data_IF_123659342235
#
_entry.id   IF_123659342235
#
_cell.length_a   1.000
_cell.length_b   1.000
_cell.length_c   1.000
_cell.angle_alpha   90.00
_cell.angle_beta   90.00
_cell.angle_gamma   90.00
#
_symmetry.space_group_name_H-M   'P 1'
#
loop_
_entity.id
_entity.type
_entity.pdbx_description
1 polymer ?
#
# COMPACT_ATOMS: atom_id res chain seq x y z
N UNK A 1 -11.39 30.41 -0.10
CA UNK A 1 -11.03 30.36 1.36
C UNK A 1 -11.11 28.46 1.56
N UNK A 2 -9.94 28.17 2.24
CA UNK A 2 -10.18 27.09 2.81
C UNK A 2 -10.52 26.96 4.59
N UNK A 3 -11.23 26.12 4.96
CA UNK A 3 -11.95 25.66 6.14
C UNK A 3 -11.78 24.19 6.95
N UNK A 4 -10.60 24.45 7.58
CA UNK A 4 -10.27 23.40 8.18
C UNK A 4 -10.81 23.05 9.66
N UNK A 5 -11.53 21.92 9.90
CA UNK A 5 -11.83 21.43 10.85
C UNK A 5 -11.68 20.77 11.98
N UNK A 6 -10.33 19.68 11.14
CA UNK A 6 -9.46 18.87 11.89
C UNK A 6 -8.14 18.83 12.40
N UNK A 7 -7.38 19.62 11.21
CA UNK A 7 -6.22 19.94 12.01
C UNK A 7 -5.89 20.95 12.67
N UNK A 8 -4.71 20.93 13.54
CA UNK A 8 -4.34 22.14 14.01
C UNK A 8 -3.71 23.03 12.98
N UNK A 9 -3.33 24.36 13.46
CA UNK A 9 -3.28 25.56 12.78
C UNK A 9 -1.62 25.12 12.07
N UNK A 10 -0.72 24.35 12.99
CA UNK A 10 0.80 24.53 12.61
C UNK A 10 0.55 23.18 11.51
N UNK A 11 0.20 22.14 11.89
CA UNK A 11 -0.13 21.09 11.06
C UNK A 11 -0.57 21.39 9.78
N UNK A 12 -1.79 21.77 9.54
CA UNK A 12 -2.50 22.32 8.14
C UNK A 12 -1.31 23.45 7.75
N UNK A 13 -0.69 24.36 8.16
CA UNK A 13 0.11 25.25 7.20
C UNK A 13 1.06 24.45 6.79
N UNK A 14 1.82 23.75 7.68
CA UNK A 14 3.13 22.51 7.36
C UNK A 14 2.50 21.63 5.89
N UNK A 15 1.29 21.17 5.85
CA UNK A 15 0.87 20.20 4.64
C UNK A 15 0.67 21.53 3.29
N UNK A 16 0.52 22.10 3.44
CA UNK A 16 0.26 23.50 1.76
C UNK A 16 1.72 23.54 1.86
N UNK A 17 2.51 23.53 2.87
CA UNK A 17 3.83 24.24 2.49
C UNK A 17 4.65 22.91 1.67
N UNK A 18 4.46 22.21 1.80
CA UNK A 18 4.88 20.57 1.61
C UNK A 18 4.40 20.00 0.46
N UNK A 19 3.17 20.51 -0.05
CA UNK A 19 2.86 20.39 -1.43
C UNK A 19 2.93 21.26 -2.33
N UNK A 20 3.46 22.41 -1.56
CA UNK A 20 3.74 23.54 -2.54
C UNK A 20 5.16 23.01 -3.27
N UNK A 21 6.26 23.03 -1.70
CA UNK A 21 7.13 22.07 -2.35
C UNK A 21 7.26 21.31 -3.10
N UNK A 22 6.64 19.96 -3.11
CA UNK A 22 6.72 19.11 -3.86
C UNK A 22 6.18 18.92 -5.76
N UNK A 23 5.19 19.87 -5.44
CA UNK A 23 4.99 20.34 -6.87
C UNK A 23 5.69 21.29 -7.40
N UNK A 24 6.68 22.18 -7.07
CA UNK A 24 7.12 23.26 -7.56
C UNK A 24 6.99 24.56 -7.67
N UNK A 25 5.32 24.72 -6.57
CA UNK A 25 4.39 26.16 -7.03
C UNK A 25 5.84 26.79 -6.35
N UNK A 26 5.69 27.97 -7.06
CA UNK A 26 5.76 28.72 -6.51
C UNK A 26 4.99 29.76 -5.25
N UNK A 27 5.23 30.48 -4.07
CA UNK A 27 4.29 30.77 -3.77
C UNK A 27 4.03 32.52 -3.78
N UNK A 28 3.61 32.79 -5.00
CA UNK A 28 3.34 34.29 -5.63
C UNK A 28 2.36 34.81 -5.35
N UNK A 29 0.98 34.05 -4.64
CA UNK A 29 0.16 34.26 -4.79
C UNK A 29 -0.79 33.56 -3.65
N UNK A 30 -0.16 33.70 -2.34
CA UNK A 30 -0.69 33.46 -1.26
C UNK A 30 -1.79 33.98 -0.84
N UNK A 31 -1.90 35.07 -1.30
CA UNK A 31 -2.84 36.58 -1.00
C UNK A 31 -4.16 36.04 -1.37
N UNK A 32 -4.23 34.68 -2.00
CA UNK A 32 -5.74 34.38 -2.98
C UNK A 32 -5.98 32.92 -2.00
N UNK A 33 -5.23 32.73 -1.00
CA UNK A 33 -5.71 31.73 0.13
C UNK A 33 -6.09 32.08 1.55
N UNK A 34 -7.06 31.84 2.39
CA UNK A 34 -7.52 32.09 3.18
C UNK A 34 -7.48 30.69 3.84
N UNK A 35 -6.96 30.54 4.91
CA UNK A 35 -6.98 29.66 5.69
C UNK A 35 -8.17 29.93 7.20
N UNK A 36 -9.67 29.36 7.24
CA UNK A 36 -9.97 29.43 8.49
C UNK A 36 -10.07 28.25 9.03
N UNK A 37 -8.96 28.19 10.50
CA UNK A 37 -8.73 27.06 11.42
C UNK A 37 -9.88 26.97 11.80
N UNK A 38 -10.68 26.25 12.36
CA UNK A 38 -12.14 25.80 13.34
C UNK A 38 -11.91 24.37 14.17
N UNK A 39 -10.96 24.13 14.06
CA UNK A 39 -10.18 22.73 15.04
C UNK A 39 -11.13 23.21 16.64
N UNK A 40 -11.99 22.35 17.04
CA UNK A 40 -12.22 22.60 18.38
C UNK A 40 -13.50 23.54 18.39
N UNK A 41 -13.65 24.34 17.45
CA UNK A 41 -14.52 25.42 17.25
C UNK A 41 -15.79 25.37 16.36
N UNK A 42 -16.26 24.37 15.92
CA UNK A 42 -16.57 23.54 14.96
C UNK A 42 -18.34 23.87 15.19
N UNK A 43 -19.29 24.40 14.15
CA UNK A 43 -20.34 24.52 14.29
C UNK A 43 -20.78 24.00 13.16
N UNK A 44 -22.45 23.91 13.99
CA UNK A 44 -23.53 23.18 13.23
C UNK A 44 -23.67 24.34 11.56
N UNK A 45 -23.85 23.47 10.22
CA UNK A 45 -23.67 24.58 9.21
C UNK A 45 -24.93 25.36 9.49
N UNK A 46 -26.10 25.21 9.64
CA UNK A 46 -26.57 26.67 9.97
C UNK A 46 -26.49 27.74 10.17
N UNK A 47 -25.57 27.30 11.13
CA UNK A 47 -24.83 28.75 11.84
C UNK A 47 -23.85 28.66 11.55
N UNK A 48 -23.01 28.03 10.94
CA UNK A 48 -21.74 28.24 10.24
C UNK A 48 -22.07 28.96 8.57
N UNK A 49 -22.68 28.83 8.17
CA UNK A 49 -23.35 28.95 6.45
C UNK A 49 -23.36 30.60 6.80
N UNK A 50 -24.50 30.94 7.59
CA UNK A 50 -24.68 32.92 7.94
C UNK A 50 -22.87 33.35 8.28
N UNK A 51 -21.96 32.46 8.57
CA UNK A 51 -20.91 33.55 9.02
C UNK A 51 -19.55 33.06 7.75
N UNK A 52 -20.14 32.07 7.44
CA UNK A 52 -18.99 32.19 5.90
C UNK A 52 -19.33 32.65 4.49
N UNK A 53 -20.95 33.39 4.66
CA UNK A 53 -21.70 34.19 3.76
C UNK A 53 -20.68 35.59 4.19
N UNK A 54 -20.73 36.37 5.56
CA UNK A 54 -20.82 37.73 6.20
C UNK A 54 -19.01 37.64 5.88
N UNK A 55 -18.28 36.22 6.31
CA UNK A 55 -16.64 36.44 5.99
C UNK A 55 -15.96 36.63 4.40
N UNK A 56 -16.75 35.72 3.49
CA UNK A 56 -16.25 35.90 2.55
C UNK A 56 -16.96 36.53 1.63
N UNK A 57 -18.15 37.54 1.72
CA UNK A 57 -18.42 38.45 1.19
C UNK A 57 -17.55 39.94 1.46
N UNK A 58 -16.38 39.50 1.67
CA UNK A 58 -15.71 41.16 1.97
C UNK A 58 -14.33 40.74 0.54
N UNK A 59 -14.35 39.67 0.00
CA UNK A 59 -13.04 39.76 -0.64
C UNK A 59 -14.16 38.11 -2.17
N UNK A 60 -13.21 38.19 -3.08
CA UNK A 60 -13.72 37.62 -3.97
C UNK A 60 -13.30 36.17 -4.61
N UNK A 61 -13.74 35.29 -3.46
CA UNK A 61 -13.63 33.86 -3.74
C UNK A 61 -14.00 33.58 -4.83
N UNK A 62 -13.93 32.90 -5.29
CA UNK A 62 -13.89 31.66 -6.14
C UNK A 62 -14.23 30.19 -6.13
N UNK A 63 -13.65 29.98 -4.69
CA UNK A 63 -14.45 28.72 -3.95
C UNK A 63 -14.31 28.28 -2.77
N UNK A 64 -15.13 27.67 -2.11
CA UNK A 64 -15.08 27.82 -0.32
C UNK A 64 -14.64 26.13 -0.29
N UNK A 65 -13.98 25.59 0.46
CA UNK A 65 -13.48 24.11 1.04
C UNK A 65 -13.50 23.79 2.03
N UNK A 66 -14.47 23.16 2.24
CA UNK A 66 -14.93 22.32 3.87
C UNK A 66 -14.30 20.78 3.89
N UNK A 67 -13.49 20.97 5.20
CA UNK A 67 -12.74 19.82 5.26
C UNK A 67 -12.99 19.48 6.89
N UNK A 68 -12.93 18.44 7.28
CA UNK A 68 -14.27 17.77 6.46
C UNK A 68 -15.60 17.95 7.31
N UNK A 69 -16.73 17.82 5.89
CA UNK A 69 -17.86 18.13 6.40
C UNK A 69 -18.50 17.41 7.74
N UNK A 70 -17.84 15.74 7.83
CA UNK A 70 -18.97 15.72 9.27
C UNK A 70 -18.66 16.20 10.96
N UNK A 71 -17.62 17.11 10.54
CA UNK A 71 -17.78 18.49 11.96
C UNK A 71 -18.60 19.47 12.06
N UNK A 72 -19.20 18.94 11.08
CA UNK A 72 -20.36 20.36 10.92
C UNK A 72 -21.73 19.90 10.31
N UNK A 73 -21.97 18.87 10.22
CA UNK A 73 -22.96 17.34 10.15
C UNK A 73 -23.70 17.59 11.76
N UNK A 74 -25.25 17.85 11.59
CA UNK A 74 -26.39 17.61 12.68
C UNK A 74 -26.83 16.83 12.61
N UNK A 75 -27.64 16.06 13.86
CA UNK A 75 -28.61 14.75 13.31
C UNK A 75 -28.24 13.37 12.83
N UNK A 76 -29.46 12.88 12.29
CA UNK A 76 -29.15 11.57 11.60
C UNK A 76 -28.79 11.71 9.76
N UNK A 77 -27.47 11.45 9.87
CA UNK A 77 -27.09 11.45 8.37
C UNK A 77 -27.82 10.43 7.27
N UNK A 78 -28.55 9.34 8.08
CA UNK A 78 -29.18 8.21 7.05
C UNK A 78 -31.03 9.07 6.76
N UNK A 79 -30.96 9.82 7.26
CA UNK A 79 -32.29 10.64 7.59
C UNK A 79 -32.54 11.60 6.06
N UNK A 80 -32.81 11.07 5.00
CA UNK A 80 -33.59 11.90 3.69
C UNK A 80 -33.59 13.62 3.90
N UNK A 81 -34.50 14.26 4.78
CA UNK A 81 -35.18 15.35 4.86
C UNK A 81 -34.05 15.85 5.64
N UNK A 82 -33.36 15.22 6.34
CA UNK A 82 -32.19 16.10 7.53
C UNK A 82 -30.86 16.53 7.07
N UNK A 83 -30.75 15.82 5.81
CA UNK A 83 -29.42 15.74 4.86
C UNK A 83 -30.01 16.70 4.06
N UNK A 84 -31.26 16.66 3.30
CA UNK A 84 -31.53 17.66 2.28
C UNK A 84 -31.46 19.29 2.87
N UNK A 85 -32.09 19.47 3.79
CA UNK A 85 -31.66 20.37 4.96
C UNK A 85 -30.02 20.99 5.15
N UNK A 86 -29.65 19.81 5.19
CA UNK A 86 -28.10 20.23 5.31
C UNK A 86 -27.12 20.80 4.29
N UNK A 87 -27.87 20.17 2.81
CA UNK A 87 -27.17 20.42 1.35
C UNK A 87 -27.48 21.70 1.49
N UNK A 88 -28.99 22.52 1.41
CA UNK A 88 -29.44 23.44 1.24
C UNK A 88 -28.79 24.39 2.22
N UNK A 89 -27.95 24.44 2.69
CA UNK A 89 -26.84 25.17 3.19
C UNK A 89 -26.08 25.70 2.15
N UNK A 90 -25.11 24.86 1.39
CA UNK A 90 -24.37 24.89 0.81
C UNK A 90 -25.15 25.62 -0.84
N UNK A 91 -25.91 25.39 -1.04
CA UNK A 91 -26.95 26.22 -2.03
C UNK A 91 -27.07 27.40 -1.87
N UNK A 92 -27.23 28.15 -0.45
CA UNK A 92 -27.43 29.46 0.04
C UNK A 92 -25.53 29.73 -0.25
N UNK A 93 -24.90 29.26 0.54
CA UNK A 93 -23.24 29.51 0.38
C UNK A 93 -22.79 30.20 -1.38
N UNK A 94 -23.63 29.17 -2.25
CA UNK A 94 -23.01 29.24 -3.26
C UNK A 94 -23.79 30.19 -3.96
N UNK A 95 -25.00 30.90 -3.62
CA UNK A 95 -25.84 31.69 -4.60
C UNK A 95 -25.83 33.01 -4.43
N UNK A 96 -25.90 32.91 -2.45
CA UNK A 96 -24.97 34.28 -2.13
C UNK A 96 -23.65 34.88 -2.24
N UNK A 97 -22.86 33.85 -2.83
CA UNK A 97 -21.47 34.47 -2.86
C UNK A 97 -21.02 34.46 -4.40
N UNK A 98 -21.66 34.01 -4.82
CA UNK A 98 -21.17 33.10 -6.33
C UNK A 98 -20.23 32.54 -5.97
N UNK A 99 -20.37 31.69 -5.65
CA UNK A 99 -18.68 30.86 -5.58
C UNK A 99 -19.15 29.20 -5.38
N UNK A 100 -17.62 28.56 -6.28
CA UNK A 100 -18.10 27.31 -5.92
C UNK A 100 -17.90 26.95 -4.40
N UNK A 101 -18.59 25.92 -4.12
CA UNK A 101 -18.67 25.12 -2.55
C UNK A 101 -17.87 23.42 -2.64
N UNK A 102 -17.16 23.41 -2.18
CA UNK A 102 -16.14 22.03 -2.08
C UNK A 102 -16.27 21.49 -1.18
N UNK A 103 -16.23 20.12 -0.82
CA UNK A 103 -16.46 19.76 0.21
C UNK A 103 -15.67 18.32 0.59
N UNK A 104 -15.12 17.71 1.62
CA UNK A 104 -14.51 16.75 1.97
C UNK A 104 -15.67 15.49 3.02
N UNK A 105 -15.66 14.59 2.57
CA UNK A 105 -16.72 13.34 2.90
C UNK A 105 -15.57 12.30 2.98
N UNK A 106 -15.99 11.41 3.90
CA UNK A 106 -15.65 9.86 3.79
C UNK A 106 -16.76 9.18 3.23
N UNK A 107 -16.02 7.90 2.90
CA UNK A 107 -16.49 6.81 2.33
C UNK A 107 -17.34 5.87 2.98
N UNK A 108 -18.38 5.60 3.04
CA UNK A 108 -19.00 4.45 4.21
C UNK A 108 -18.50 3.41 4.05
N UNK A 109 -18.26 2.47 5.49
CA UNK A 109 -17.40 1.37 6.07
C UNK A 109 -17.99 0.46 5.03
N UNK A 110 -16.53 -0.19 4.92
CA UNK A 110 -16.72 -1.55 3.61
C UNK A 110 -15.97 -1.67 2.95
N UNK A 111 -15.94 -2.29 2.09
CA UNK A 111 -15.26 -2.82 0.41
C UNK A 111 -15.33 -1.37 -0.64
N UNK A 112 -14.54 -0.68 -1.04
CA UNK A 112 -15.58 0.27 -2.12
C UNK A 112 -15.15 -0.04 -3.50
N UNK A 113 -14.47 -1.16 -3.94
CA UNK A 113 -14.82 -1.46 -5.20
C UNK A 113 -15.99 -2.17 -5.97
N UNK A 114 -16.87 -2.84 -4.72
CA UNK A 114 -18.14 -3.39 -5.02
C UNK A 114 -19.09 -2.32 -4.85
N UNK A 115 -18.80 -0.99 -4.37
CA UNK A 115 -19.90 -0.18 -4.48
C UNK A 115 -19.76 0.57 -5.85
N UNK A 116 -20.85 1.27 -5.85
CA UNK A 116 -20.92 2.67 -7.48
C UNK A 116 -20.55 3.55 -6.52
N UNK A 117 -20.02 4.81 -7.20
CA UNK A 117 -19.86 6.11 -6.85
C UNK A 117 -21.05 6.60 -6.03
N UNK A 118 -22.30 6.47 -6.30
CA UNK A 118 -23.53 6.99 -5.49
C UNK A 118 -23.68 6.33 -4.16
N UNK A 119 -23.12 4.93 -3.89
CA UNK A 119 -23.55 4.20 -2.67
C UNK A 119 -21.93 4.54 -1.98
N UNK A 120 -21.09 5.29 -2.17
CA UNK A 120 -19.79 5.50 -1.33
C UNK A 120 -19.62 6.30 -0.91
N UNK A 121 -20.67 7.37 -0.60
CA UNK A 121 -20.52 8.63 0.50
C UNK A 121 -21.25 7.75 1.72
N UNK A 122 -20.49 8.39 2.66
CA UNK A 122 -21.62 7.77 4.31
C UNK A 122 -22.89 8.34 4.02
N UNK A 123 -23.77 7.90 4.36
CA UNK A 123 -24.85 8.75 5.19
C UNK A 123 -26.17 8.22 3.84
N UNK A 124 -27.04 9.00 3.98
CA UNK A 124 -28.22 9.38 3.21
C UNK A 124 -27.79 9.34 1.38
N UNK A 125 -28.23 8.97 0.67
CA UNK A 125 -28.12 9.05 -0.86
C UNK A 125 -28.38 10.53 -1.42
N UNK A 126 -28.66 11.27 -0.60
CA UNK A 126 -28.85 12.73 -1.03
C UNK A 126 -27.45 13.14 -1.60
N UNK A 127 -26.91 12.80 -0.40
CA UNK A 127 -25.28 13.17 -1.04
C UNK A 127 -24.45 12.58 -1.99
N UNK A 128 -25.07 12.07 -2.78
CA UNK A 128 -25.14 11.61 -3.86
C UNK A 128 -25.29 12.19 -5.28
N UNK A 129 -26.48 12.59 -4.87
CA UNK A 129 -27.78 13.14 -5.95
C UNK A 129 -27.55 15.01 -6.13
N UNK A 130 -27.08 15.60 -4.67
CA UNK A 130 -27.19 16.62 -4.94
C UNK A 130 -25.95 17.39 -5.72
N UNK A 131 -24.83 17.18 -4.98
CA UNK A 131 -23.81 17.43 -5.82
C UNK A 131 -23.46 17.51 -7.17
N UNK A 132 -23.37 18.83 -7.61
CA UNK A 132 -22.70 18.87 -9.39
C UNK A 132 -22.02 17.94 -9.66
N UNK A 133 -20.71 17.64 -9.10
CA UNK A 133 -19.55 16.73 -9.33
C UNK A 133 -19.23 16.19 -8.04
N UNK A 134 -18.88 14.61 -7.90
CA UNK A 134 -18.49 13.90 -7.15
C UNK A 134 -17.28 13.18 -7.73
N UNK A 135 -16.08 13.23 -7.09
CA UNK A 135 -15.03 12.98 -7.20
C UNK A 135 -14.70 11.59 -5.95
N UNK A 136 -14.35 10.39 -6.27
CA UNK A 136 -13.98 9.44 -5.75
C UNK A 136 -12.55 9.13 -5.28
N UNK A 137 -11.89 9.04 -4.25
CA UNK A 137 -10.93 8.28 -4.47
C UNK A 137 -11.00 7.38 -3.88
N UNK A 138 -10.08 6.23 -4.08
CA UNK A 138 -10.27 4.79 -3.42
C UNK A 138 -9.05 3.74 -4.00
N UNK A 139 -8.61 3.77 -2.30
CA UNK A 139 -7.52 3.44 -2.24
C UNK A 139 -7.41 1.97 -3.09
N UNK A 140 -6.11 1.24 -3.96
CA UNK A 140 -6.21 -0.13 -4.75
C UNK A 140 -4.84 -0.57 -3.77
N UNK A 141 -5.51 -2.15 -3.32
CA UNK A 141 -4.98 -2.74 -2.34
C UNK A 141 -3.69 -3.48 -3.96
N UNK A 142 -2.25 -3.06 -3.87
CA UNK A 142 -1.37 -2.89 -4.31
C UNK A 142 -0.77 -4.83 -4.27
N UNK A 143 -0.76 -5.32 -5.47
CA UNK A 143 -0.15 -6.72 -5.41
C UNK A 143 1.27 -6.73 -5.17
N UNK A 144 2.28 -7.39 -4.61
CA UNK A 144 4.02 -7.89 -4.67
C UNK A 144 4.34 -7.26 -5.74
N UNK A 145 3.31 -8.06 -7.04
CA UNK A 145 4.34 -7.54 -8.27
C UNK A 145 4.06 -6.34 -8.84
N UNK A 146 3.21 -5.55 -8.56
CA UNK A 146 3.22 -4.01 -9.06
C UNK A 146 4.34 -3.12 -7.94
N UNK A 147 3.93 -3.86 -6.76
CA UNK A 147 5.12 -3.06 -5.85
C UNK A 147 6.97 -3.17 -6.23
N UNK A 148 7.20 -4.52 -6.60
CA UNK A 148 8.61 -4.54 -7.89
C UNK A 148 8.49 -4.02 -8.76
N UNK A 149 7.68 -3.80 -9.60
CA UNK A 149 7.65 -2.99 -10.71
C UNK A 149 7.92 -1.28 -10.47
N UNK A 150 7.20 -0.95 -9.48
CA UNK A 150 7.71 0.57 -8.86
C UNK A 150 8.82 0.40 -8.09
N UNK A 151 9.19 -0.52 -7.68
CA UNK A 151 10.79 -0.67 -7.14
C UNK A 151 11.53 -0.61 -8.23
N UNK A 152 11.53 -1.29 -9.46
CA UNK A 152 12.06 -1.56 -10.42
C UNK A 152 12.40 0.10 -11.14
N UNK A 153 11.33 0.70 -10.92
CA UNK A 153 11.04 1.80 -11.82
C UNK A 153 12.12 2.83 -11.08
N UNK A 154 11.92 3.28 -9.35
CA UNK A 154 12.16 4.14 -8.83
C UNK A 154 14.24 3.64 -8.45
N UNK A 155 14.53 2.54 -8.69
CA UNK A 155 16.17 2.15 -8.89
C UNK A 155 16.39 2.57 -10.23
N UNK A 156 16.28 2.51 -11.38
CA UNK A 156 16.19 2.97 -12.84
C UNK A 156 16.24 3.94 -12.84
N UNK A 157 15.28 5.01 -12.31
CA UNK A 157 15.39 6.73 -12.38
C UNK A 157 16.17 7.36 -11.38
N UNK A 158 16.82 6.59 -9.79
CA UNK A 158 17.93 7.09 -9.27
C UNK A 158 19.57 6.71 -9.93
N UNK A 159 19.68 5.66 -10.72
CA UNK A 159 20.62 5.35 -11.59
C UNK A 159 21.23 6.60 -12.72
N UNK A 160 19.86 6.75 -13.64
CA UNK A 160 19.65 7.73 -14.27
C UNK A 160 20.24 9.09 -14.09
N UNK A 161 19.50 9.47 -13.03
CA UNK A 161 19.58 10.85 -12.55
C UNK A 161 20.69 11.17 -11.57
N UNK A 162 21.49 10.07 -11.77
CA UNK A 162 23.48 9.96 -11.02
C UNK A 162 23.99 10.34 -11.70
N UNK A 163 23.96 9.46 -12.89
CA UNK A 163 24.71 9.60 -14.63
C UNK A 163 24.26 10.67 -14.89
N UNK A 164 22.93 11.37 -15.05
CA UNK A 164 22.90 12.61 -15.89
C UNK A 164 23.94 13.48 -15.30
N UNK A 165 23.85 13.57 -14.02
CA UNK A 165 24.35 14.68 -13.31
C UNK A 165 26.54 14.36 -12.99
N UNK A 166 26.74 13.15 -13.26
CA UNK A 166 28.16 12.95 -13.18
C UNK A 166 28.88 12.78 -15.03
N UNK A 167 27.99 12.44 -16.15
CA UNK A 167 28.72 11.99 -17.09
C UNK A 167 27.55 12.06 -18.13
N UNK A 168 28.36 11.94 -19.66
CA UNK A 168 27.42 11.52 -20.76
C UNK A 168 27.38 10.00 -21.03
N UNK A 169 26.41 9.02 -20.88
CA UNK A 169 26.71 7.66 -21.00
C UNK A 169 25.12 7.53 -22.08
N UNK A 170 24.08 8.46 -22.13
CA UNK A 170 23.13 7.83 -23.30
C UNK A 170 23.11 7.16 -24.20
N UNK A 171 24.77 6.71 -25.01
CA UNK A 171 24.38 5.96 -25.83
C UNK A 171 25.03 4.94 -25.69
N UNK A 172 25.36 4.12 -24.03
CA UNK A 172 25.91 2.99 -23.75
C UNK A 172 24.70 2.45 -23.59
N UNK A 173 23.84 2.50 -22.93
CA UNK A 173 22.47 1.76 -23.01
C UNK A 173 21.39 1.67 -23.94
N UNK A 174 20.48 0.14 -24.16
CA UNK A 174 19.62 0.24 -24.86
C UNK A 174 18.63 0.43 -23.85
N UNK A 175 17.28 0.59 -24.73
CA UNK A 175 16.02 1.01 -23.73
C UNK A 175 15.13 0.09 -23.46
N UNK A 176 15.61 -1.28 -23.57
CA UNK A 176 15.35 -2.63 -22.63
C UNK A 176 16.33 -2.35 -21.00
N UNK A 177 17.64 -1.93 -21.09
CA UNK A 177 18.13 -1.84 -19.80
C UNK A 177 18.56 -0.92 -18.74
N UNK A 178 17.51 0.46 -19.64
CA UNK A 178 17.14 1.39 -18.98
C UNK A 178 16.00 1.09 -18.08
N UNK A 179 15.25 0.25 -18.74
CA UNK A 179 14.19 -0.28 -17.91
C UNK A 179 14.64 -1.27 -17.00
N UNK A 180 15.91 -1.72 -16.53
CA UNK A 180 15.88 -3.10 -15.90
C UNK A 180 16.82 -2.67 -14.81
N UNK A 181 16.37 -2.64 -13.51
CA UNK A 181 17.30 -2.14 -12.36
C UNK A 181 18.42 -3.05 -12.34
N UNK A 182 18.65 -4.23 -12.47
CA UNK A 182 19.43 -4.99 -12.83
C UNK A 182 20.46 -4.73 -13.51
N UNK A 183 19.91 -4.54 -14.69
CA UNK A 183 21.34 -3.83 -15.92
C UNK A 183 21.79 -2.06 -15.55
N UNK A 184 20.65 -1.76 -15.05
CA UNK A 184 21.45 -0.36 -14.63
C UNK A 184 21.96 -0.25 -13.66
N UNK A 185 22.45 -0.86 -12.35
CA UNK A 185 22.95 -1.53 -11.25
C UNK A 185 24.10 -1.96 -11.63
N UNK A 186 24.66 -2.96 -12.89
CA UNK A 186 25.68 -3.21 -13.21
C UNK A 186 26.07 -2.24 -14.18
N UNK A 187 25.62 -1.11 -14.91
CA UNK A 187 26.47 -0.56 -15.98
C UNK A 187 26.82 0.49 -14.76
N UNK A 188 26.11 0.70 -13.88
CA UNK A 188 26.51 1.99 -13.00
C UNK A 188 28.40 1.43 -11.93
N UNK A 189 27.71 -0.05 -11.40
CA UNK A 189 29.07 -0.92 -11.13
C UNK A 189 30.10 -0.54 -11.73
N UNK A 190 30.49 -0.79 -12.90
CA UNK A 190 31.23 -1.00 -13.82
C UNK A 190 31.73 0.33 -14.21
N UNK A 191 31.35 1.38 -14.38
CA UNK A 191 31.37 2.85 -14.65
C UNK A 191 32.03 3.48 -13.94
N UNK A 192 31.00 3.58 -12.56
CA UNK A 192 32.29 4.76 -11.03
C UNK A 192 32.75 4.24 -10.56
N UNK A 193 33.51 4.85 -9.89
CA UNK A 193 34.81 4.80 -9.10
C UNK A 193 33.66 4.36 -7.40
N UNK A 194 34.56 3.49 -6.71
CA UNK A 194 34.09 3.36 -5.23
C UNK A 194 33.76 4.54 -4.46
N UNK A 195 33.41 5.29 -4.51
CA UNK A 195 33.35 6.67 -3.50
C UNK A 195 31.35 7.11 -4.40
N UNK A 196 31.62 7.28 -5.63
CA UNK A 196 30.38 7.52 -6.73
C UNK A 196 29.28 6.33 -6.58
N UNK A 197 30.05 4.85 -6.48
CA UNK A 197 29.39 3.76 -6.17
C UNK A 197 28.11 4.18 -4.90
N UNK A 198 29.09 3.85 -3.84
CA UNK A 198 28.92 4.16 -2.46
C UNK A 198 27.26 5.50 -2.37
N UNK A 199 27.41 6.37 -2.91
CA UNK A 199 26.50 7.45 -3.21
C UNK A 199 25.47 6.75 -3.42
N UNK A 200 25.63 6.67 -4.88
CA UNK A 200 24.72 6.10 -5.89
C UNK A 200 23.93 5.02 -4.87
N UNK A 201 24.29 3.88 -4.21
CA UNK A 201 23.79 2.61 -3.61
C UNK A 201 23.32 3.81 -2.41
N UNK A 202 23.68 4.79 -1.64
CA UNK A 202 22.58 5.20 -0.59
C UNK A 202 21.47 5.62 -1.53
N UNK A 203 21.45 6.23 -2.54
CA UNK A 203 20.50 7.02 -3.32
C UNK A 203 18.91 5.55 -4.03
N UNK A 204 19.66 4.90 -4.26
CA UNK A 204 18.80 3.69 -4.77
C UNK A 204 18.24 2.63 -3.27
N UNK A 205 18.82 2.56 -2.29
CA UNK A 205 18.06 2.61 -0.79
C UNK A 205 17.00 3.11 -0.43
N UNK A 206 17.46 4.46 -0.53
CA UNK A 206 16.34 5.95 0.07
C UNK A 206 15.24 5.72 -1.58
N UNK A 207 15.82 5.44 -2.55
CA UNK A 207 14.51 5.20 -3.72
C UNK A 207 13.63 3.94 -3.02
N UNK A 208 13.93 2.44 -3.25
CA UNK A 208 13.52 1.45 -2.90
C UNK A 208 12.61 1.81 -1.48
N UNK A 209 12.85 2.33 -0.04
CA UNK A 209 12.27 2.37 0.63
C UNK A 209 11.22 3.48 0.51
N UNK A 210 11.32 4.73 -0.40
CA UNK A 210 10.24 5.28 -0.50
C UNK A 210 9.25 4.37 -1.86
N UNK A 211 9.67 3.42 -3.02
CA UNK A 211 8.43 2.68 -3.45
C UNK A 211 7.47 2.08 -2.70
N UNK A 212 8.39 1.49 -1.60
CA UNK A 212 7.93 0.56 -0.73
C UNK A 212 6.61 0.86 0.07
N UNK A 213 6.85 2.34 0.05
CA UNK A 213 5.40 3.00 1.24
C UNK A 213 4.91 4.01 0.50
N UNK A 214 4.97 4.09 -0.69
CA UNK A 214 3.88 4.25 -1.41
C UNK A 214 2.32 3.62 -1.61
N UNK A 215 1.18 4.78 -1.71
CA UNK A 215 -0.05 3.94 -1.73
C UNK A 215 -0.70 4.05 -3.31
N UNK A 216 -1.49 3.59 -3.72
CA UNK A 216 -1.88 3.75 -5.32
C UNK A 216 -3.70 4.20 -4.79
N UNK A 217 -4.13 5.15 -5.40
CA UNK A 217 -5.40 5.45 -5.52
C UNK A 217 -5.99 5.30 -7.03
N UNK A 218 -7.48 5.28 -6.87
CA UNK A 218 -8.63 5.47 -8.27
C UNK A 218 -9.34 6.63 -7.85
N UNK A 219 -9.20 7.35 -9.34
CA UNK A 219 -10.17 8.74 -8.78
C UNK A 219 -11.02 8.49 -10.04
N UNK A 220 -12.37 8.40 -9.50
CA UNK A 220 -13.47 8.03 -10.41
C UNK A 220 -14.41 9.73 -10.04
N UNK A 221 -14.93 9.99 -11.25
CA UNK A 221 -15.99 10.87 -11.20
C UNK A 221 -17.34 10.95 -11.61
N UNK A 222 -18.42 11.37 -10.65
CA UNK A 222 -19.93 11.26 -11.27
C UNK A 222 -19.91 12.70 -11.37
N UNK A 223 -20.27 13.65 -12.85
CA UNK A 223 -20.69 14.84 -13.20
C UNK A 223 -22.14 14.48 -13.43
N UNK A 224 -22.60 15.92 -12.98
CA UNK A 224 -24.31 15.97 -13.05
C UNK A 224 -24.64 16.13 -14.32
N UNK A 225 -23.98 17.39 -15.74
CA UNK A 225 -24.29 17.75 -16.52
C UNK A 225 -23.12 17.39 -17.80
N UNK A 226 -22.35 16.68 -17.62
CA UNK A 226 -20.88 16.18 -18.01
C UNK A 226 -20.57 14.63 -18.48
N UNK A 227 -20.30 14.11 -19.62
CA UNK A 227 -20.03 12.90 -20.05
C UNK A 227 -19.36 12.28 -18.64
N UNK A 228 -19.53 11.36 -18.35
CA UNK A 228 -18.37 10.59 -16.93
C UNK A 228 -16.44 10.12 -18.13
N UNK A 229 -15.64 10.87 -17.24
CA UNK A 229 -14.60 10.74 -17.74
C UNK A 229 -13.92 9.27 -17.23
N UNK A 230 -13.17 8.66 -18.09
CA UNK A 230 -12.43 7.72 -17.32
C UNK A 230 -11.36 7.86 -16.04
N UNK A 231 -11.38 6.43 -15.34
CA UNK A 231 -11.06 6.75 -13.88
C UNK A 231 -9.47 6.77 -14.37
N UNK A 232 -8.81 7.44 -13.61
CA UNK A 232 -7.15 7.80 -13.31
C UNK A 232 -6.78 7.18 -12.26
N UNK A 233 -6.11 6.60 -12.22
CA UNK A 233 -5.38 5.38 -11.32
C UNK A 233 -3.96 6.67 -11.10
N UNK A 234 -3.80 6.60 -9.69
CA UNK A 234 -2.79 7.79 -9.33
C UNK A 234 -1.80 6.76 -8.16
N UNK A 235 -0.45 7.55 -7.65
CA UNK A 235 0.56 6.84 -6.82
C UNK A 235 0.05 8.18 -5.89
N UNK A 236 0.15 7.93 -4.57
CA UNK A 236 0.52 8.54 -3.41
C UNK A 236 1.92 8.59 -3.00
N UNK A 237 2.97 9.79 -3.43
CA UNK A 237 4.08 9.71 -3.02
C UNK A 237 4.06 11.24 -2.07
N UNK A 238 3.76 10.72 -0.85
CA UNK A 238 3.73 12.21 0.26
C UNK A 238 4.32 13.32 -0.50
N UNK A 239 4.13 14.34 -0.45
CA UNK A 239 2.74 14.50 -0.25
C UNK A 239 1.83 15.12 -1.29
N UNK A 240 2.07 14.56 -2.14
CA UNK A 240 1.21 14.73 -3.57
C UNK A 240 0.84 13.35 -4.47
N UNK A 241 -0.31 13.49 -4.99
CA UNK A 241 -0.85 12.22 -5.91
C UNK A 241 0.06 12.66 -7.14
N UNK A 242 0.21 11.52 -8.14
CA UNK A 242 1.30 11.32 -9.55
C UNK A 242 0.47 10.55 -9.93
N UNK A 243 -0.04 11.36 -11.51
CA UNK A 243 -0.63 10.10 -12.40
C UNK A 243 -0.01 8.71 -12.78
N UNK A 244 -0.57 7.65 -12.84
CA UNK A 244 0.06 6.40 -13.24
C UNK A 244 0.44 6.57 -14.84
N UNK A 245 1.62 7.27 -15.18
CA UNK A 245 1.74 7.71 -16.78
C UNK A 245 2.09 5.90 -17.59
N UNK A 246 3.04 5.45 -16.10
CA UNK A 246 3.01 3.66 -17.12
C UNK A 246 2.42 2.66 -17.43
N UNK A 247 1.16 3.18 -16.58
CA UNK A 247 0.47 1.90 -16.54
C UNK A 247 0.64 0.82 -15.68
N UNK A 248 1.11 0.60 -14.76
CA UNK A 248 1.18 -0.67 -13.60
C UNK A 248 -0.39 -0.36 -12.71
N UNK A 249 -0.87 0.57 -12.69
CA UNK A 249 -1.59 0.13 -12.03
C UNK A 249 -3.26 -0.06 -13.06
N UNK A 250 -3.13 -0.12 -13.78
CA UNK A 250 -3.99 -0.15 -14.68
C UNK A 250 -5.25 -1.67 -14.68
N UNK A 251 -4.03 -2.72 -13.98
CA UNK A 251 -4.92 -4.30 -13.86
C UNK A 251 -5.26 -4.25 -12.73
N UNK A 252 -5.22 -3.27 -12.08
CA UNK A 252 -5.48 -3.24 -10.46
C UNK A 252 -6.48 -2.71 -9.74
N UNK A 253 -7.19 -3.49 -9.45
CA UNK A 253 -9.03 -3.27 -9.42
C UNK A 253 -9.01 -3.07 -7.60
N UNK A 254 -10.20 -1.78 -7.19
CA UNK A 254 -10.37 -1.62 -6.02
C UNK A 254 -10.57 -3.06 -5.19
N UNK A 255 -10.29 -3.19 -4.16
CA UNK A 255 -10.86 -4.07 -2.86
C UNK A 255 -12.54 -4.42 -2.67
N UNK A 256 -12.58 -5.67 -3.69
CA UNK A 256 -14.12 -5.87 -3.70
C UNK A 256 -14.48 -7.06 -2.80
N UNK A 257 -15.69 -6.85 -2.16
CA UNK A 257 -15.45 -7.28 -0.88
C UNK A 257 -16.25 -9.46 -1.41
N UNK A 258 -14.60 -9.87 -1.08
CA UNK A 258 -14.45 -11.26 -1.02
C UNK A 258 -15.91 -12.30 -1.00
N UNK A 259 -16.96 -12.91 -1.22
CA UNK A 259 -17.82 -13.91 -0.67
C UNK A 259 -17.57 -14.77 0.63
N UNK A 260 -18.48 -14.59 1.49
CA UNK A 260 -17.91 -15.27 2.56
C UNK A 260 -17.08 -16.47 2.98
N UNK A 261 -17.39 -17.44 2.02
CA UNK A 261 -16.89 -18.57 1.72
C UNK A 261 -15.69 -18.50 1.29
N UNK A 262 -14.90 -17.53 0.37
CA UNK A 262 -13.70 -17.18 0.08
C UNK A 262 -12.52 -16.69 1.31
N UNK A 263 -12.87 -15.72 1.65
CA UNK A 263 -12.58 -15.21 3.05
C UNK A 263 -12.47 -16.45 4.25
N UNK A 264 -13.46 -17.30 4.36
CA UNK A 264 -13.18 -18.26 5.09
C UNK A 264 -12.32 -19.55 4.83
N UNK A 265 -11.91 -19.55 3.20
CA UNK A 265 -10.87 -20.07 2.80
C UNK A 265 -9.54 -19.98 2.57
N UNK A 266 -9.09 -18.46 2.65
CA UNK A 266 -7.81 -17.94 2.82
C UNK A 266 -7.87 -17.85 4.20
N UNK A 267 -8.82 -17.73 5.50
CA UNK A 267 -8.53 -17.76 6.68
C UNK A 267 -8.11 -18.89 6.87
N UNK A 268 -9.12 -19.73 6.50
CA UNK A 268 -8.02 -21.73 6.61
C UNK A 268 -6.71 -21.68 6.08
N UNK A 269 -6.58 -21.20 5.03
CA UNK A 269 -5.09 -21.31 4.58
C UNK A 269 -4.24 -20.41 5.35
N UNK A 270 -4.21 -19.33 5.51
CA UNK A 270 -3.59 -18.85 6.58
C UNK A 270 -2.96 -19.39 7.86
N UNK A 271 -4.49 -19.84 8.42
CA UNK A 271 -4.42 -20.51 9.64
C UNK A 271 -3.76 -21.90 10.02
N UNK A 272 -3.56 -22.61 8.35
CA UNK A 272 -2.75 -24.23 7.91
C UNK A 272 -1.47 -23.41 7.67
N UNK A 273 -1.00 -22.49 6.92
CA UNK A 273 0.54 -21.97 7.12
C UNK A 273 1.08 -21.82 8.57
N UNK A 274 0.32 -20.79 9.16
CA UNK A 274 1.46 -20.81 10.50
C UNK A 274 1.05 -21.91 11.37
N UNK A 275 0.15 -22.56 11.38
CA UNK A 275 0.57 -23.84 11.92
C UNK A 275 1.56 -24.56 11.35
N UNK A 276 1.41 -25.18 10.01
CA UNK A 276 2.58 -25.78 8.92
C UNK A 276 3.80 -25.23 9.64
N UNK A 277 4.18 -23.67 9.80
CA UNK A 277 5.38 -22.97 10.31
C UNK A 277 5.73 -23.34 11.40
N UNK A 278 5.11 -23.46 12.44
CA UNK A 278 4.60 -23.54 13.87
C UNK A 278 5.15 -25.18 14.34
N UNK A 279 4.50 -25.94 13.37
CA UNK A 279 5.02 -27.56 13.36
C UNK A 279 6.55 -27.65 12.88
N UNK A 280 7.19 -26.90 11.76
CA UNK A 280 8.20 -27.33 11.31
C UNK A 280 9.42 -26.94 12.22
N UNK A 281 9.35 -25.60 12.74
CA UNK A 281 10.57 -25.10 13.57
C UNK A 281 10.38 -25.94 14.66
N UNK A 282 9.35 -26.44 15.33
CA UNK A 282 9.03 -26.79 16.46
C UNK A 282 9.59 -28.17 16.24
N UNK A 283 9.75 -29.23 14.79
CA UNK A 283 10.50 -29.77 14.79
C UNK A 283 12.05 -30.00 14.88
N UNK A 284 12.38 -28.53 14.04
CA UNK A 284 14.04 -28.79 13.95
C UNK A 284 15.27 -28.14 15.28
N UNK A 285 13.40 -27.45 16.09
CA UNK A 285 14.38 -27.33 17.36
C UNK A 285 14.76 -28.16 18.50
N UNK A 286 13.56 -29.48 18.56
CA UNK A 286 13.41 -30.42 19.44
C UNK A 286 14.46 -31.74 18.24
N UNK A 287 14.62 -31.53 17.14
CA UNK A 287 15.74 -32.31 16.29
C UNK A 287 17.15 -31.61 16.85
N UNK A 288 17.43 -30.57 16.70
CA UNK A 288 18.38 -30.54 17.11
C UNK A 288 18.99 -30.32 18.46
N UNK A 289 18.15 -30.39 19.50
CA UNK A 289 18.37 -30.45 20.94
C UNK A 289 18.74 -31.70 21.24
N UNK A 290 18.45 -33.20 20.48
CA UNK A 290 19.02 -34.21 20.51
C UNK A 290 20.11 -34.80 19.53
N UNK A 291 20.34 -33.82 18.59
CA UNK A 291 21.62 -34.22 18.54
C UNK A 291 22.49 -33.35 18.88
N UNK A 292 22.84 -32.31 19.20
CA UNK A 292 23.42 -31.50 20.17
C UNK A 292 23.86 -32.71 21.20
N UNK A 293 23.63 -33.59 22.11
CA UNK A 293 23.69 -34.04 22.65
C UNK A 293 24.87 -35.40 22.01
N UNK A 294 25.20 -35.05 21.09
CA UNK A 294 26.02 -36.20 20.26
C UNK A 294 25.52 -37.96 20.20
N UNK A 295 24.38 -37.83 20.13
CA UNK A 295 23.43 -39.17 19.70
C UNK A 295 22.25 -39.08 18.18
N UNK A 296 22.63 -40.44 17.89
CA UNK A 296 21.71 -40.41 16.97
C UNK A 296 19.91 -40.32 17.58
N UNK A 297 19.51 -39.59 16.55
CA UNK A 297 18.15 -39.15 17.26
C UNK A 297 16.79 -40.14 16.88
N UNK A 298 16.48 -40.92 18.32
CA UNK A 298 15.33 -41.63 17.83
C UNK A 298 14.15 -41.23 17.49
N UNK A 299 13.37 -42.00 17.04
CA UNK A 299 11.99 -41.41 16.19
C UNK A 299 10.84 -41.43 17.41
N UNK A 300 11.02 -42.03 18.49
CA UNK A 300 10.18 -42.25 19.71
C UNK A 300 10.66 -40.77 20.53
N UNK A 301 11.56 -40.84 21.03
CA UNK A 301 12.09 -39.62 21.89
C UNK A 301 11.66 -38.33 20.66
N UNK A 302 11.88 -38.50 19.72
CA UNK A 302 11.57 -36.78 19.16
C UNK A 302 10.09 -36.94 19.21
N UNK A 303 9.34 -37.94 18.58
CA UNK A 303 8.11 -37.85 18.67
C UNK A 303 7.34 -37.29 20.05
N UNK A 304 7.68 -37.95 21.42
CA UNK A 304 7.36 -37.62 22.66
C UNK A 304 7.59 -36.33 23.26
N UNK A 305 8.79 -35.75 22.39
CA UNK A 305 8.97 -33.95 22.64
C UNK A 305 7.91 -33.68 21.72
N UNK A 306 7.64 -33.86 20.51
CA UNK A 306 6.91 -32.98 19.61
C UNK A 306 5.37 -33.31 19.91
N UNK A 307 4.62 -33.96 20.72
CA UNK A 307 3.97 -34.36 21.43
C UNK A 307 2.61 -35.22 20.31
N UNK A 308 3.25 -36.15 19.86
CA UNK A 308 2.98 -36.86 18.68
C UNK A 308 3.48 -38.35 18.61
N UNK A 309 2.80 -39.18 18.44
CA UNK A 309 3.38 -40.89 17.78
C UNK A 309 4.61 -41.16 16.99
N UNK A 310 5.12 -42.16 17.18
CA UNK A 310 6.10 -42.31 16.33
C UNK A 310 5.83 -42.38 14.55
N UNK A 311 4.66 -43.05 14.93
CA UNK A 311 4.35 -43.41 13.54
C UNK A 311 3.84 -42.41 12.55
N UNK A 312 2.98 -41.45 12.97
CA UNK A 312 2.56 -40.18 12.86
C UNK A 312 3.90 -39.45 12.40
N UNK A 313 4.81 -39.38 12.87
CA UNK A 313 6.35 -38.47 12.97
C UNK A 313 6.63 -39.51 11.68
N UNK A 314 7.18 -40.60 11.78
CA UNK A 314 7.72 -41.40 10.18
C UNK A 314 6.90 -40.87 9.07
N UNK A 315 5.67 -40.77 9.44
CA UNK A 315 4.64 -40.65 8.14
C UNK A 315 4.78 -39.14 7.85
N UNK A 316 5.62 -38.33 8.52
CA UNK A 316 5.84 -36.77 8.38
C UNK A 316 7.36 -36.89 6.75
N UNK A 317 7.92 -37.52 7.11
CA UNK A 317 9.12 -38.63 5.87
C UNK A 317 9.07 -39.33 5.44
N UNK A 318 7.75 -39.63 5.08
CA UNK A 318 7.37 -40.42 3.80
C UNK A 318 7.39 -39.55 2.58
N UNK A 319 7.89 -40.32 1.38
CA UNK A 319 7.65 -39.91 -0.14
C UNK A 319 6.10 -39.45 -0.63
N UNK A 320 5.26 -40.17 -0.11
CA UNK A 320 3.83 -39.84 -0.07
C UNK A 320 3.06 -39.01 0.38
N UNK A 321 3.81 -37.80 1.08
CA UNK A 321 2.76 -37.14 1.71
C UNK A 321 2.97 -35.46 1.84
N UNK A 322 2.78 -35.50 0.58
CA UNK A 322 2.52 -34.16 -0.22
C UNK A 322 2.23 -32.31 1.04
N UNK A 323 1.93 -33.08 1.85
CA UNK A 323 1.75 -31.87 2.96
C UNK A 323 2.80 -31.78 4.16
N UNK A 324 3.71 -32.57 3.86
CA UNK A 324 4.81 -32.23 4.78
C UNK A 324 6.51 -32.16 3.73
N UNK A 325 5.78 -32.40 2.61
CA UNK A 325 7.63 -32.04 1.70
C UNK A 325 8.85 -31.69 1.82
N UNK A 326 8.82 -30.44 2.78
CA UNK A 326 9.76 -29.89 3.23
C UNK A 326 10.67 -30.47 4.81
N UNK A 327 9.99 -31.33 5.02
CA UNK A 327 10.76 -32.17 5.74
C UNK A 327 11.14 -33.25 5.17
N UNK A 328 10.41 -33.83 4.34
CA UNK A 328 11.10 -35.09 3.88
C UNK A 328 12.23 -34.57 2.99
N UNK A 329 12.16 -33.17 2.53
CA UNK A 329 13.86 -32.81 1.49
C UNK A 329 14.91 -32.71 2.49
N UNK A 330 14.64 -32.64 3.82
CA UNK A 330 16.25 -32.78 4.57
C UNK A 330 16.41 -33.43 5.54
N UNK A 331 14.92 -34.30 5.73
CA UNK A 331 15.54 -35.52 6.53
C UNK A 331 15.29 -36.28 6.16
N UNK A 332 15.40 -37.74 6.55
CA UNK A 332 15.36 -39.15 6.65
C UNK A 332 15.48 -40.07 7.34
N UNK A 333 14.67 -40.80 7.44
CA UNK A 333 14.34 -42.32 8.40
C UNK A 333 15.37 -43.16 7.82
N UNK A 334 15.65 -44.08 8.94
CA UNK A 334 16.64 -44.95 9.06
C UNK A 334 16.05 -46.31 10.07
N UNK A 335 16.23 -47.84 9.81
CA UNK A 335 16.38 -48.27 10.71
C UNK A 335 17.76 -48.74 11.50
N UNK A 336 18.38 -48.39 12.61
CA UNK A 336 19.23 -48.92 13.26
C UNK A 336 19.52 -50.25 13.51
N UNK A 337 20.75 -50.82 14.20
CA UNK A 337 21.25 -52.23 14.29
C UNK A 337 20.65 -52.74 15.80
N UNK A 338 20.19 -51.80 16.52
CA UNK A 338 19.04 -52.16 17.67
C UNK A 338 17.73 -51.74 17.50
N UNK A 339 17.47 -52.08 15.92
CA UNK A 339 15.72 -52.62 15.25
C UNK A 339 14.98 -51.66 15.77
N UNK A 340 15.63 -50.15 16.07
CA UNK A 340 14.66 -49.30 16.57
C UNK A 340 14.72 -48.17 15.12
N UNK A 341 13.70 -47.13 14.78
CA UNK A 341 13.62 -46.22 13.69
C UNK A 341 14.24 -44.76 14.44
N UNK A 342 14.91 -44.41 13.41
CA UNK A 342 15.94 -43.56 13.77
C UNK A 342 15.94 -42.25 12.74
N UNK A 343 15.80 -40.77 12.63
CA UNK A 343 16.22 -40.01 12.15
C UNK A 343 16.75 -39.11 11.90
N UNK A 344 17.72 -38.81 10.52
CA UNK A 344 18.79 -37.85 10.31
C UNK A 344 18.43 -37.08 8.91
N UNK A 345 19.57 -35.87 8.89
CA UNK A 345 19.51 -34.83 8.01
C UNK A 345 19.82 -35.67 6.78
N UNK A 346 19.35 -35.53 6.00
CA UNK A 346 20.10 -35.67 4.34
C UNK A 346 21.54 -35.04 3.62
N UNK A 347 22.47 -35.98 3.93
CA UNK A 347 23.63 -35.24 3.20
C UNK A 347 22.96 -34.31 1.75
N UNK A 348 24.02 -32.89 1.82
CA UNK A 348 23.74 -32.64 0.36
C UNK A 348 24.29 -33.08 -0.16
N UNK A 349 23.75 -33.71 -1.54
CA UNK A 349 24.51 -34.48 -2.46
C UNK A 349 25.49 -33.06 -2.94
N UNK A 350 27.11 -33.29 -2.49
CA UNK A 350 28.01 -32.62 -3.14
C UNK A 350 28.35 -32.26 -4.75
N UNK A 351 28.13 -30.86 -4.76
CA UNK A 351 29.04 -30.85 -6.61
C UNK A 351 30.10 -31.62 -6.76
N UNK A 352 29.82 -32.51 -8.42
CA UNK A 352 30.67 -32.91 -8.57
C UNK A 352 32.36 -32.73 -8.33
N UNK A 353 33.27 -32.99 -7.97
CA UNK A 353 34.89 -32.77 -7.82
C UNK A 353 35.50 -32.58 -9.26
N UNK A 354 35.40 -31.62 -9.90
CA UNK A 354 36.67 -31.45 -11.12
C UNK A 354 38.08 -32.21 -10.55
N UNK A 355 38.16 -33.23 -10.82
CA UNK A 355 39.45 -33.63 -10.77
C UNK A 355 40.10 -32.87 -11.49
N UNK A 356 41.29 -32.08 -11.02
CA UNK A 356 42.53 -31.95 -12.42
C UNK A 356 42.81 -32.83 -12.83
N UNK A 357 43.43 -33.16 -14.32
CA UNK A 357 43.76 -34.21 -15.23
C UNK A 357 45.00 -32.54 -15.30
N UNK A 358 46.00 -32.65 -14.92
CA UNK A 358 47.46 -32.65 -15.06
C UNK A 358 48.33 -33.93 -16.43
N UNK A 359 48.31 -33.38 -17.63
CA UNK A 359 49.47 -33.76 -17.97
C UNK A 359 49.69 -32.69 -19.66
#
# INVERSE_FOLDING_TARGET
>A
MYVNLELDRASCLHRFRDVYQAMGIRPEHLDNIDIWNLRGKSRPMDKLAPMLIRRASKKNYIAIIIDPIYKVITGDENSADQMSNFCNQFDKVCTELGVAVIYCHHHSKGSQGSKKSMDRASGSGVFARDPDAMLDMIELDLSEDALKQEENKAVCEACKQYLDSHFKWDDDLSQDDLCSSYQMLNYCENKLDVWQWANLQKMVEAARIRARSVTAWRIEGTLREFPKFPAVNAWFNYPVHTIDQVGILSDIEPETEKPLWQKAAEKRKELAQKAKGKKLSSFEVEFANIEFEGREVPAQELADKLDTSSRTLLSWLGDSNKRKKDLADHYEKYQGADNKMYIRRKEKQGAPDQKNGAV
#
